data_IF_718047626005
#
_entry.id   IF_718047626005
#
_cell.length_a   1.000
_cell.length_b   1.000
_cell.length_c   1.000
_cell.angle_alpha   90.00
_cell.angle_beta   90.00
_cell.angle_gamma   90.00
#
_symmetry.space_group_name_H-M   'P 1'
#
loop_
_entity.id
_entity.type
_entity.pdbx_description
1 polymer ?
#
# COMPACT_ATOMS: atom_id res chain seq x y z
N UNK A 1 -13.24 12.40 9.50
CA UNK A 1 -14.37 11.15 9.89
C UNK A 1 -13.69 10.74 11.15
N UNK A 2 -14.46 10.34 12.16
CA UNK A 2 -13.84 9.89 14.01
C UNK A 2 -13.51 8.47 13.71
N UNK A 3 -14.52 7.48 12.99
CA UNK A 3 -14.23 6.62 13.00
C UNK A 3 -12.92 5.77 12.22
N UNK A 4 -12.04 6.98 11.17
CA UNK A 4 -10.63 6.50 10.84
C UNK A 4 -9.85 5.79 11.66
N UNK A 5 -9.57 6.74 12.36
CA UNK A 5 -8.27 6.99 13.01
C UNK A 5 -8.11 5.84 14.28
N UNK A 6 -9.50 5.37 14.38
CA UNK A 6 -9.75 4.05 15.33
C UNK A 6 -9.60 2.72 14.78
N UNK A 7 -10.16 2.66 13.76
CA UNK A 7 -9.74 1.59 12.18
C UNK A 7 -7.90 0.96 12.01
N UNK A 8 -7.30 2.45 11.85
CA UNK A 8 -5.98 1.93 11.67
C UNK A 8 -5.41 1.79 12.72
N UNK A 9 -5.45 2.01 14.32
CA UNK A 9 -4.80 2.11 15.20
C UNK A 9 -5.06 0.45 15.68
N UNK A 10 -6.72 0.06 15.46
CA UNK A 10 -6.46 -1.79 15.92
C UNK A 10 -6.21 -2.19 14.73
N UNK A 11 -5.67 -1.90 13.61
CA UNK A 11 -4.78 -3.11 12.91
C UNK A 11 -3.17 -3.36 12.97
N UNK A 12 -3.10 -1.58 14.07
CA UNK A 12 -1.34 -1.61 14.26
C UNK A 12 -1.51 -2.63 15.33
N UNK A 13 -2.22 -2.82 15.93
CA UNK A 13 -2.39 -3.70 17.01
C UNK A 13 -1.60 -5.27 16.90
N UNK A 14 -1.63 -6.08 15.77
CA UNK A 14 -1.93 -7.29 15.18
C UNK A 14 -0.79 -7.43 14.17
N UNK A 15 0.27 -5.84 13.97
CA UNK A 15 1.58 -6.45 13.37
C UNK A 15 2.54 -6.66 14.73
N UNK A 16 3.48 -7.28 13.95
CA UNK A 16 4.64 -7.58 14.65
C UNK A 16 6.03 -7.56 14.20
N UNK A 17 6.50 -6.49 14.66
CA UNK A 17 7.72 -5.64 13.67
C UNK A 17 8.90 -7.09 13.35
N UNK A 18 8.98 -8.04 14.71
CA UNK A 18 9.92 -9.35 14.83
C UNK A 18 9.73 -9.58 13.15
N UNK A 19 8.84 -9.48 12.07
CA UNK A 19 9.07 -9.91 10.98
C UNK A 19 10.87 -9.14 9.67
N UNK A 20 10.83 -7.76 10.68
CA UNK A 20 11.89 -7.14 9.65
C UNK A 20 13.04 -7.71 10.36
N UNK A 21 13.30 -8.69 11.31
CA UNK A 21 14.65 -9.24 11.66
C UNK A 21 14.40 -10.68 11.76
N UNK A 22 13.08 -11.30 10.68
CA UNK A 22 12.69 -12.50 10.77
C UNK A 22 13.42 -13.37 8.75
N UNK A 23 13.51 -14.38 8.83
CA UNK A 23 13.31 -14.64 7.49
C UNK A 23 12.66 -14.24 6.16
N UNK A 24 10.97 -13.96 6.77
CA UNK A 24 10.40 -13.33 6.03
C UNK A 24 10.65 -11.96 5.43
N UNK A 25 11.99 -10.95 6.05
CA UNK A 25 12.12 -9.58 5.46
C UNK A 25 12.77 -9.74 4.12
N UNK A 26 13.13 -10.59 3.44
CA UNK A 26 13.37 -10.83 1.88
C UNK A 26 11.94 -10.96 0.91
N UNK A 27 11.12 -11.22 1.64
CA UNK A 27 9.52 -12.15 0.30
C UNK A 27 9.02 -10.46 1.37
N UNK A 28 8.78 -9.88 2.43
CA UNK A 28 8.36 -8.85 2.28
C UNK A 28 8.96 -7.51 1.33
N UNK A 29 10.05 -7.44 1.21
CA UNK A 29 10.80 -6.42 0.12
C UNK A 29 10.35 -6.81 -1.19
N UNK A 30 10.34 -7.74 -1.86
CA UNK A 30 10.21 -8.52 -3.03
C UNK A 30 8.51 -8.05 -3.33
N UNK A 31 7.51 -8.63 -2.18
CA UNK A 31 5.84 -8.09 -2.51
C UNK A 31 5.86 -6.55 -2.51
N UNK A 32 6.73 -6.53 -1.78
CA UNK A 32 6.14 -4.20 -1.37
C UNK A 32 6.57 -3.91 -3.08
N UNK A 33 7.94 -4.05 -3.30
CA UNK A 33 8.03 -4.00 -5.18
C UNK A 33 7.42 -4.22 -6.05
N UNK A 34 6.53 -6.40 -5.99
CA UNK A 34 5.96 -6.24 -6.56
C UNK A 34 4.81 -5.37 -6.53
N UNK A 35 4.02 -5.11 -5.62
CA UNK A 35 2.60 -4.43 -5.33
C UNK A 35 2.89 -2.91 -5.89
N UNK A 36 4.49 -1.94 -5.70
CA UNK A 36 4.36 -1.06 -6.15
C UNK A 36 3.92 -1.06 -7.88
N UNK A 37 5.07 -1.71 -7.83
CA UNK A 37 5.58 -1.63 -9.66
C UNK A 37 4.20 -1.92 -10.42
N UNK A 38 3.60 -3.38 -9.78
CA UNK A 38 2.32 -3.60 -10.77
C UNK A 38 1.32 -2.83 -10.56
N UNK A 39 0.91 -1.76 -9.29
CA UNK A 39 -0.46 -0.92 -9.83
C UNK A 39 0.60 0.53 -10.26
N UNK A 40 0.97 0.98 -9.71
CA UNK A 40 1.69 1.89 -10.60
C UNK A 40 1.78 1.59 -12.24
N UNK A 41 2.80 0.72 -12.52
CA UNK A 41 3.15 0.71 -14.25
C UNK A 41 1.26 0.57 -14.63
N UNK A 42 0.63 -0.40 -13.96
CA UNK A 42 -1.27 -0.37 -14.90
C UNK A 42 -1.97 0.69 -14.99
N UNK A 43 -1.82 1.81 -13.37
CA UNK A 43 -2.25 3.04 -13.20
C UNK A 43 -2.02 3.81 -14.76
N UNK A 44 -0.59 3.68 -14.60
CA UNK A 44 0.10 5.23 -15.09
C UNK A 44 0.12 4.47 -16.48
N UNK A 45 -0.20 3.09 -17.28
CA UNK A 45 -0.29 2.86 -18.54
C UNK A 45 -1.27 2.87 -18.89
N UNK A 46 -2.55 2.73 -17.92
CA UNK A 46 -3.91 3.21 -18.11
C UNK A 46 -4.60 4.72 -18.82
N UNK A 47 -3.47 5.54 -17.88
CA UNK A 47 -3.80 6.60 -17.72
C UNK A 47 -2.85 7.51 -19.53
N UNK A 48 -2.04 6.98 -20.00
CA UNK A 48 -1.45 7.13 -21.17
C UNK A 48 -2.39 6.86 -22.15
N UNK A 49 -2.57 5.44 -22.07
CA UNK A 49 -3.76 4.87 -23.04
C UNK A 49 -5.04 5.91 -23.21
N UNK A 50 -5.27 6.26 -22.13
CA UNK A 50 -6.54 7.75 -22.22
C UNK A 50 -5.87 8.93 -22.61
N UNK A 51 -5.09 8.98 -23.12
CA UNK A 51 -4.52 10.46 -23.32
C UNK A 51 -3.60 11.32 -22.61
N UNK A 52 -3.45 10.64 -21.02
CA UNK A 52 -2.85 11.86 -20.52
C UNK A 52 -0.71 12.49 -20.50
N UNK A 53 -0.38 12.92 -20.53
CA UNK A 53 0.61 13.11 -20.72
C UNK A 53 1.61 12.35 -19.85
N UNK A 54 3.28 12.05 -19.96
CA UNK A 54 3.60 10.78 -19.02
C UNK A 54 4.08 11.50 -18.10
N UNK A 55 4.00 12.93 -17.66
CA UNK A 55 4.00 13.43 -16.15
C UNK A 55 2.57 12.65 -15.17
N UNK A 56 1.31 13.33 -16.08
CA UNK A 56 0.43 13.04 -15.07
C UNK A 56 0.17 12.09 -15.35
N UNK A 57 0.59 10.46 -16.17
CA UNK A 57 0.24 9.36 -16.16
C UNK A 57 0.94 8.85 -14.87
N UNK A 58 1.67 9.73 -14.56
CA UNK A 58 2.55 8.94 -13.51
C UNK A 58 2.33 9.05 -12.35
N UNK A 59 1.25 10.54 -12.23
CA UNK A 59 0.54 11.25 -10.60
C UNK A 59 -0.51 10.29 -10.60
N UNK A 60 -1.38 9.67 -11.89
CA UNK A 60 -2.56 9.38 -11.66
C UNK A 60 -2.07 7.70 -10.99
N UNK A 61 -0.80 7.41 -11.50
CA UNK A 61 -0.16 5.88 -11.12
C UNK A 61 0.25 5.90 -9.65
N UNK A 62 1.07 7.11 -9.07
CA UNK A 62 1.32 7.27 -7.86
C UNK A 62 0.13 7.42 -6.48
N UNK A 63 -0.61 8.36 -7.13
CA UNK A 63 -2.05 8.44 -6.61
C UNK A 63 -3.05 7.54 -6.85
N UNK A 64 -2.76 6.06 -7.69
CA UNK A 64 -3.70 4.65 -6.78
C UNK A 64 -2.73 3.85 -6.30
N UNK A 65 -1.66 4.21 -5.88
CA UNK A 65 -0.75 3.12 -4.81
C UNK A 65 -1.44 3.02 -3.71
N UNK A 66 -2.07 3.94 -3.09
CA UNK A 66 -1.99 4.36 -1.46
C UNK A 66 -3.32 3.19 -1.39
N UNK A 67 -2.95 1.83 0.01
CA UNK A 67 -3.69 1.00 -0.32
C UNK A 67 -4.84 1.32 0.88
N UNK A 68 -6.11 1.34 0.84
CA UNK A 68 -6.90 1.57 1.46
C UNK A 68 -8.17 0.85 2.45
N UNK A 69 -8.91 1.02 3.07
CA UNK A 69 -9.88 0.12 3.72
C UNK A 69 -9.69 -1.20 3.71
N UNK A 70 -10.57 -1.48 2.27
CA UNK A 70 -10.69 -2.50 1.88
C UNK A 70 -9.56 -3.67 1.78
N UNK A 71 -8.57 -3.21 1.65
CA UNK A 71 -7.13 -4.16 1.82
C UNK A 71 -7.39 -4.63 3.53
N UNK A 72 -7.66 -3.92 4.20
CA UNK A 72 -7.68 -4.17 5.80
C UNK A 72 -8.54 -4.46 6.10
N UNK A 73 -9.84 -5.04 5.31
CA UNK A 73 -10.91 -5.45 5.86
C UNK A 73 -10.60 -7.02 5.21
N UNK A 74 -9.83 -7.04 3.73
CA UNK A 74 -9.25 -8.35 3.30
C UNK A 74 -8.76 -9.08 4.71
N UNK A 75 -8.02 -8.70 5.27
CA UNK A 75 -6.87 -9.05 6.31
C UNK A 75 -7.78 -9.28 7.96
N UNK A 76 -8.55 -8.89 7.90
CA UNK A 76 -9.13 -9.15 9.36
C UNK A 76 -9.89 -10.39 8.33
N UNK A 77 -11.07 -10.12 7.84
CA UNK A 77 -11.84 -11.22 7.44
C UNK A 77 -10.76 -12.63 6.84
N UNK A 78 -9.51 -12.76 7.08
CA UNK A 78 -8.54 -13.50 6.42
C UNK A 78 -7.92 -14.07 7.75
N UNK A 79 -8.19 -13.57 8.94
CA UNK A 79 -7.90 -13.30 10.28
C UNK A 79 -9.18 -14.44 11.35
N UNK A 80 -10.26 -14.00 10.58
CA UNK A 80 -11.69 -14.53 10.84
C UNK A 80 -12.12 -15.88 10.34
N UNK A 81 -11.41 -16.18 8.93
CA UNK A 81 -11.30 -17.54 8.41
C UNK A 81 -10.42 -18.13 8.85
N UNK A 82 -9.28 -18.00 9.65
CA UNK A 82 -8.25 -19.19 9.99
C UNK A 82 -7.18 -19.01 8.96
N UNK A 83 -7.28 -18.41 7.80
CA UNK A 83 -6.48 -18.27 6.37
C UNK A 83 -5.50 -17.76 6.82
N UNK A 84 -5.03 -16.79 7.50
CA UNK A 84 -4.04 -15.92 7.66
C UNK A 84 -3.25 -16.05 8.93
N UNK A 85 -2.09 -16.35 8.83
CA UNK A 85 -1.03 -16.65 10.13
C UNK A 85 -0.85 -15.26 10.62
N UNK A 86 -0.18 -15.06 11.85
CA UNK A 86 0.40 -13.36 12.61
C UNK A 86 1.39 -12.84 11.51
N UNK A 87 2.37 -13.79 10.66
CA UNK A 87 3.31 -13.04 10.09
C UNK A 87 2.48 -12.71 8.48
N UNK A 88 1.82 -13.20 7.70
CA UNK A 88 0.79 -13.03 6.86
C UNK A 88 0.35 -11.77 7.40
N UNK A 89 -0.67 -11.33 8.45
CA UNK A 89 -1.10 -10.42 8.59
C UNK A 89 0.22 -8.91 8.75
N UNK A 90 0.91 -9.51 9.77
CA UNK A 90 2.04 -8.51 9.83
C UNK A 90 2.80 -7.91 8.11
N UNK A 91 3.25 -8.89 7.35
CA UNK A 91 3.94 -8.92 6.00
C UNK A 91 2.15 -7.96 5.34
N UNK A 92 1.54 -7.94 5.42
CA UNK A 92 -0.18 -7.36 4.73
C UNK A 92 0.18 -5.70 4.88
N UNK A 93 0.08 -5.55 6.17
CA UNK A 93 0.39 -4.48 6.99
C UNK A 93 1.07 -3.53 6.80
N UNK A 94 2.15 -4.35 6.30
CA UNK A 94 3.93 -3.20 6.48
C UNK A 94 3.57 -3.16 4.91
N UNK A 95 3.00 -3.87 3.99
CA UNK A 95 3.10 -3.48 2.80
C UNK A 95 1.95 -2.37 2.14
N UNK A 96 0.75 -2.50 3.14
CA UNK A 96 0.10 -1.44 3.08
C UNK A 96 0.31 -0.10 3.62
N UNK A 97 0.93 -0.01 4.88
CA UNK A 97 1.85 1.01 5.52
C UNK A 97 2.64 1.15 4.50
N UNK A 98 3.77 0.90 3.85
CA UNK A 98 4.85 1.41 3.02
C UNK A 98 4.10 2.11 1.84
N UNK A 99 3.31 1.50 1.04
CA UNK A 99 2.39 2.27 -0.17
C UNK A 99 1.75 2.89 0.48
N UNK A 100 0.85 3.53 1.30
CA UNK A 100 0.34 4.66 1.79
C UNK A 100 1.19 5.33 1.68
N UNK A 101 2.47 5.52 2.65
CA UNK A 101 3.65 6.58 3.21
C UNK A 101 4.06 6.92 1.84
N UNK A 102 4.84 6.11 0.99
CA UNK A 102 4.77 6.38 -0.57
C UNK A 102 3.94 7.37 -1.64
N UNK A 103 2.78 7.45 -1.33
CA UNK A 103 1.81 7.63 -2.66
C UNK A 103 2.03 9.51 -2.15
N UNK A 104 1.61 10.13 -0.64
CA UNK A 104 1.87 11.73 -0.71
C UNK A 104 3.47 12.22 -0.97
N UNK A 105 4.50 10.89 -0.60
CA UNK A 105 5.81 11.49 -0.98
C UNK A 105 5.88 11.40 -2.39
N UNK A 106 5.99 10.56 -3.19
CA UNK A 106 6.02 10.75 -4.72
C UNK A 106 5.05 11.64 -5.45
N UNK A 107 3.55 12.05 -4.93
CA UNK A 107 3.14 12.95 -5.39
C UNK A 107 3.07 14.64 -5.09
N UNK A 108 3.93 14.34 -4.05
CA UNK A 108 4.56 15.86 -3.42
C UNK A 108 5.51 15.65 -4.61
N UNK A 109 5.99 15.24 -4.95
CA UNK A 109 7.55 15.18 -5.80
C UNK A 109 7.27 15.57 -7.36
N UNK A 110 5.95 14.97 -7.83
CA UNK A 110 5.85 14.84 -9.16
C UNK A 110 4.49 15.84 -9.54
N UNK A 111 3.69 16.50 -8.45
CA UNK A 111 2.81 17.46 -8.84
C UNK A 111 3.73 18.87 -8.79
N UNK A 112 4.87 19.02 -7.74
CA UNK A 112 5.60 19.89 -7.55
C UNK A 112 4.71 21.10 -6.29
N UNK A 113 5.30 21.82 -5.90
CA UNK A 113 4.37 22.86 -5.09
C UNK A 113 3.43 23.54 -5.93
N UNK A 114 2.42 23.48 -5.55
CA UNK A 114 1.10 23.98 -5.74
C UNK A 114 1.50 25.05 -5.35
N UNK A 115 1.46 26.33 -6.30
CA UNK A 115 1.24 27.53 -5.73
C UNK A 115 -0.10 28.31 -5.15
#
# INVERSE_FOLDING_TARGET
GFLGPIFFITLSFHVNFKILFSEYFQFLIFLTIGAILGKVLAASLSARLTGFNAKDSLIVGFGMNGRGMIEIILVVVGIELGILNNSMVSILVFIAMITTLITPLSLRLLVGKVK
#
